data_IF_784870772280
#
_entry.id   IF_784870772280
#
_cell.length_a   1.000
_cell.length_b   1.000
_cell.length_c   1.000
_cell.angle_alpha   90.00
_cell.angle_beta   90.00
_cell.angle_gamma   90.00
#
_symmetry.space_group_name_H-M   'P 1'
#
loop_
_entity.id
_entity.type
_entity.pdbx_description
1 polymer ?
#
# COMPACT_ATOMS: atom_id res chain seq x y z
N UNK A 1 -11.28 3.90 -0.80
CA UNK A 1 -9.63 3.56 -0.74
C UNK A 1 -9.34 1.89 -0.09
N UNK A 2 -9.40 1.97 1.27
CA UNK A 2 -9.29 0.92 2.35
C UNK A 2 -10.11 0.09 1.68
N UNK A 3 -11.39 -0.09 1.07
CA UNK A 3 -11.90 -0.57 0.90
C UNK A 3 -11.74 -1.81 0.08
N UNK A 4 -11.39 -1.18 -1.46
CA UNK A 4 -10.85 -1.62 -2.59
C UNK A 4 -9.71 -2.43 -2.57
N UNK A 5 -9.15 -2.21 -1.39
CA UNK A 5 -7.55 -3.08 -1.16
C UNK A 5 -8.27 -3.98 -0.87
N UNK A 6 -9.39 -4.07 0.69
CA UNK A 6 -9.48 -5.00 1.07
C UNK A 6 -10.17 -6.22 0.63
N UNK A 7 -11.09 -5.80 -0.31
CA UNK A 7 -11.37 -6.41 -1.50
C UNK A 7 -10.62 -7.10 -2.32
N UNK A 8 -9.27 -6.38 -3.07
CA UNK A 8 -8.42 -7.36 -3.81
C UNK A 8 -8.22 -8.28 -3.41
N UNK A 9 -7.58 -8.10 -1.59
CA UNK A 9 -6.94 -8.97 -0.84
C UNK A 9 -7.81 -9.76 -0.45
N UNK A 10 -8.92 -9.79 0.07
CA UNK A 10 -9.76 -10.87 0.22
C UNK A 10 -10.00 -11.85 -1.17
N UNK A 11 -9.78 -11.20 -2.55
CA UNK A 11 -10.11 -12.38 -3.95
C UNK A 11 -8.61 -12.69 -3.47
N UNK A 12 -7.43 -12.90 -2.84
CA UNK A 12 -6.33 -13.92 -2.93
C UNK A 12 -6.53 -14.28 -1.53
N UNK A 13 -7.70 -14.41 -0.75
CA UNK A 13 -7.70 -15.16 0.65
C UNK A 13 -7.11 -14.49 1.83
N UNK A 14 -6.51 -13.21 1.34
CA UNK A 14 -6.18 -12.44 2.77
C UNK A 14 -6.94 -12.26 3.34
N UNK A 15 -6.94 -11.98 4.54
CA UNK A 15 -7.98 -11.81 5.72
C UNK A 15 -7.09 -10.30 6.15
N UNK A 16 -8.49 -9.07 6.12
CA UNK A 16 -7.22 -8.08 6.16
C UNK A 16 -8.28 -7.72 7.79
N UNK A 17 -7.40 -7.50 8.90
CA UNK A 17 -7.86 -7.06 10.20
C UNK A 17 -8.35 -5.47 9.74
N UNK A 18 -9.41 -5.33 10.76
CA UNK A 18 -9.33 -3.55 10.68
C UNK A 18 -7.76 -2.87 10.95
N UNK A 19 -7.34 -2.63 10.42
CA UNK A 19 -6.29 -1.84 10.53
C UNK A 19 -6.40 -0.75 11.90
N UNK A 20 -5.56 -0.29 12.50
CA UNK A 20 -5.41 0.81 13.66
C UNK A 20 -6.19 1.86 13.24
N UNK A 21 -7.75 1.62 13.63
CA UNK A 21 -8.23 3.07 14.32
C UNK A 21 -7.82 3.93 14.76
N UNK A 22 -8.07 5.18 14.76
CA UNK A 22 -7.17 6.39 15.95
C UNK A 22 -8.57 6.07 16.98
N UNK A 23 -7.64 5.49 18.32
CA UNK A 23 -8.25 5.31 19.15
C UNK A 23 -8.33 6.10 20.54
N UNK A 24 -9.46 5.89 21.69
CA UNK A 24 -10.00 6.82 22.06
C UNK A 24 -8.99 6.78 23.68
N UNK A 25 -8.04 6.01 24.48
CA UNK A 25 -7.20 6.06 25.55
C UNK A 25 -5.94 6.02 25.28
N UNK A 26 -5.51 6.02 26.52
CA UNK A 26 -3.54 6.35 25.99
C UNK A 26 -2.69 5.08 25.76
N UNK A 27 -3.23 3.84 25.99
CA UNK A 27 -2.46 3.44 25.33
C UNK A 27 -2.34 3.00 23.96
N UNK A 28 -3.46 3.98 23.48
CA UNK A 28 -3.72 4.36 21.80
C UNK A 28 -2.85 5.53 21.24
N UNK A 29 -2.39 6.15 22.01
CA UNK A 29 -1.47 7.20 22.31
C UNK A 29 0.17 6.43 21.84
N UNK A 30 -0.09 5.69 22.67
CA UNK A 30 1.82 5.28 22.56
C UNK A 30 1.83 4.61 21.42
N UNK A 31 0.23 3.90 20.74
CA UNK A 31 0.34 2.63 19.39
C UNK A 31 0.20 4.12 18.43
N UNK A 32 -0.04 4.95 18.25
CA UNK A 32 -0.55 6.10 17.23
C UNK A 32 1.32 6.20 16.41
N UNK A 33 2.25 6.94 18.16
CA UNK A 33 3.30 6.72 17.90
C UNK A 33 4.23 5.82 17.07
N UNK A 34 4.23 4.44 17.71
CA UNK A 34 4.27 3.46 17.11
C UNK A 34 4.64 3.39 15.56
N UNK A 35 2.91 3.44 15.34
CA UNK A 35 2.37 3.38 14.02
C UNK A 35 3.25 4.91 12.71
N UNK A 36 3.20 5.84 13.64
CA UNK A 36 3.94 6.98 13.19
C UNK A 36 5.85 6.87 12.37
N UNK A 37 5.95 6.16 13.90
CA UNK A 37 7.90 5.66 13.57
C UNK A 37 7.35 4.85 12.48
N UNK A 38 7.14 3.73 12.14
CA UNK A 38 7.08 2.80 11.47
C UNK A 38 6.85 2.97 9.88
N UNK A 39 5.46 4.24 9.90
CA UNK A 39 5.27 5.37 8.90
C UNK A 39 6.60 5.75 8.53
N UNK A 40 7.43 6.15 9.13
CA UNK A 40 8.38 7.13 8.94
C UNK A 40 9.30 6.45 8.57
N UNK A 41 10.17 4.97 8.94
CA UNK A 41 10.59 4.55 8.37
C UNK A 41 10.27 3.22 7.30
N UNK A 42 9.59 3.55 6.90
CA UNK A 42 8.75 3.01 5.63
C UNK A 42 9.39 3.84 4.48
N UNK A 43 9.06 5.08 4.84
CA UNK A 43 9.06 6.22 4.09
C UNK A 43 10.66 6.15 3.55
N UNK A 44 11.38 6.21 4.82
CA UNK A 44 12.97 6.41 4.42
C UNK A 44 13.26 5.18 3.26
N UNK A 45 12.91 4.24 3.65
CA UNK A 45 12.78 2.73 2.97
C UNK A 45 12.79 2.68 1.62
N UNK A 46 11.65 3.64 0.97
CA UNK A 46 11.08 3.38 0.44
C UNK A 46 11.62 4.05 -0.93
N UNK A 47 12.80 5.28 -0.99
CA UNK A 47 12.86 5.39 -2.58
C UNK A 47 14.42 4.30 -2.60
N UNK A 48 14.54 3.16 -1.80
CA UNK A 48 15.87 2.43 -1.75
C UNK A 48 14.94 1.06 -2.73
N UNK A 49 13.77 0.74 -1.69
CA UNK A 49 12.61 -0.27 -2.54
C UNK A 49 12.63 -0.49 -4.00
N UNK A 50 12.05 1.63 -4.15
CA UNK A 50 11.79 1.74 -5.36
C UNK A 50 13.07 2.02 -6.63
N UNK A 51 13.77 2.49 -6.02
CA UNK A 51 15.16 2.06 -7.32
C UNK A 51 15.74 0.73 -7.20
N UNK A 52 15.89 -0.06 -6.70
CA UNK A 52 16.01 -1.81 -6.30
C UNK A 52 14.76 -3.08 -6.38
N UNK A 53 14.02 -2.70 -6.83
CA UNK A 53 12.77 -3.38 -6.56
C UNK A 53 12.86 -4.61 -6.92
N UNK A 54 14.18 -5.07 -7.76
CA UNK A 54 14.16 -6.70 -8.07
C UNK A 54 14.93 -7.62 -6.77
N UNK A 55 15.69 -6.56 -5.88
CA UNK A 55 15.99 -6.90 -4.61
C UNK A 55 15.78 -7.09 -3.51
N UNK A 56 13.81 -6.70 -3.84
CA UNK A 56 12.77 -7.25 -2.61
C UNK A 56 12.53 -8.70 -2.54
N UNK A 57 12.57 -9.29 -3.62
CA UNK A 57 12.74 -10.75 -3.84
C UNK A 57 13.90 -11.49 -3.54
N UNK A 58 14.68 -10.61 -3.06
CA UNK A 58 16.04 -11.03 -2.49
C UNK A 58 16.57 -10.73 -0.60
N UNK A 59 15.36 -10.50 -0.45
CA UNK A 59 15.43 -10.10 1.02
C UNK A 59 15.97 -8.97 1.56
N UNK A 60 16.36 -8.30 0.13
CA UNK A 60 17.43 -6.47 1.07
C UNK A 60 17.00 -5.94 1.76
N UNK A 61 15.40 -6.04 1.99
CA UNK A 61 15.08 -4.93 2.48
C UNK A 61 14.40 -5.17 3.96
N UNK A 62 14.03 -4.55 4.63
CA UNK A 62 13.61 -4.66 5.88
C UNK A 62 13.43 -3.75 7.18
N UNK A 63 12.19 -3.51 7.75
CA UNK A 63 12.10 -2.40 8.49
C UNK A 63 12.51 -2.61 9.73
N UNK A 64 13.23 -3.80 10.41
CA UNK A 64 13.73 -4.25 11.16
C UNK A 64 12.45 -5.25 12.60
N UNK A 65 13.22 -5.33 13.22
CA UNK A 65 11.90 -5.68 14.79
C UNK A 65 11.51 -5.13 15.18
N UNK A 66 11.33 -3.76 14.52
CA UNK A 66 10.78 -2.28 15.46
C UNK A 66 9.37 -3.09 14.75
N UNK A 67 9.06 -3.39 14.03
CA UNK A 67 7.33 -4.34 13.80
C UNK A 67 6.84 -4.71 14.79
N UNK A 68 7.47 -5.49 15.62
CA UNK A 68 6.86 -6.55 17.04
C UNK A 68 6.24 -5.32 17.97
N UNK A 69 6.98 -3.71 18.00
CA UNK A 69 6.58 -3.08 18.82
C UNK A 69 4.97 -2.09 18.37
N UNK A 70 4.40 -2.82 17.01
CA UNK A 70 2.96 -2.39 16.81
C UNK A 70 1.94 -3.39 17.99
N UNK A 71 2.37 -4.22 18.57
CA UNK A 71 1.63 -4.91 19.53
C UNK A 71 0.37 -5.45 18.24
N UNK A 72 0.60 -6.30 17.02
CA UNK A 72 -0.12 -6.53 16.15
C UNK A 72 -1.05 -8.04 17.04
N UNK A 73 -2.04 -8.14 16.61
CA UNK A 73 -2.79 -9.51 16.97
C UNK A 73 -1.61 -10.93 16.40
N UNK A 74 -1.33 -11.55 17.37
CA UNK A 74 -0.17 -12.93 16.98
C UNK A 74 -0.95 -13.87 15.82
N UNK A 75 -2.18 -13.61 15.29
CA UNK A 75 -2.29 -14.07 13.77
C UNK A 75 -1.67 -12.98 12.53
N UNK A 76 -1.22 -12.29 12.74
CA UNK A 76 -1.27 -11.03 11.91
C UNK A 76 0.01 -11.40 11.57
N UNK A 77 0.40 -12.29 9.57
CA UNK A 77 1.16 -12.12 9.10
C UNK A 77 1.98 -11.42 8.34
N UNK A 78 1.39 -10.20 8.35
CA UNK A 78 1.92 -9.29 7.78
C UNK A 78 1.15 -7.80 7.83
N UNK A 79 1.80 -6.64 7.57
CA UNK A 79 1.67 -5.13 7.42
C UNK A 79 1.56 -4.90 5.73
N UNK A 80 0.83 -4.34 5.67
CA UNK A 80 0.26 -3.27 4.63
C UNK A 80 0.19 -2.04 4.30
N UNK A 81 1.16 -1.39 3.85
CA UNK A 81 1.85 0.18 3.72
C UNK A 81 1.05 0.68 2.10
N UNK A 82 0.04 1.19 1.86
CA UNK A 82 -0.35 1.66 0.81
C UNK A 82 -0.40 3.65 1.02
N UNK A 83 0.74 3.58 -0.18
CA UNK A 83 0.17 5.35 -0.32
C UNK A 83 -0.44 5.45 -1.98
N UNK A 84 -1.27 6.45 -1.99
CA UNK A 84 -1.81 6.73 -3.27
C UNK A 84 -1.21 8.53 -3.51
N UNK A 85 -1.03 8.34 -4.73
CA UNK A 85 -0.69 9.63 -5.41
C UNK A 85 -1.58 9.94 -6.74
N UNK A 86 -1.89 11.27 -7.21
CA UNK A 86 -2.54 11.41 -8.26
C UNK A 86 -2.93 12.59 -8.53
N UNK A 87 -3.54 12.79 -9.86
CA UNK A 87 -4.56 14.12 -9.87
C UNK A 87 -5.75 13.90 -10.55
N UNK A 88 -6.81 14.71 -10.29
CA UNK A 88 -7.79 14.86 -11.12
C UNK A 88 -8.10 16.00 -11.95
N UNK A 89 -8.44 16.03 -12.83
CA UNK A 89 -8.86 16.91 -13.78
C UNK A 89 -9.81 17.71 -13.44
N UNK A 90 -10.27 19.05 -13.42
CA UNK A 90 -11.74 19.57 -13.95
C UNK A 90 -12.29 19.30 -15.15
N UNK A 91 -13.25 19.24 -15.90
CA UNK A 91 -13.81 18.82 -17.00
C UNK A 91 -13.64 19.62 -18.35
N UNK A 92 -12.82 21.26 -17.77
CA UNK A 92 -12.26 22.17 -18.71
C UNK A 92 -10.81 21.76 -18.78
N UNK A 93 -10.23 21.69 -17.99
CA UNK A 93 -8.65 20.82 -17.54
C UNK A 93 -8.63 19.70 -18.77
N UNK A 94 -9.90 18.59 -18.51
CA UNK A 94 -9.83 17.46 -19.39
C UNK A 94 -9.69 17.80 -20.87
N UNK A 95 -11.03 18.78 -21.32
CA UNK A 95 -11.24 19.04 -22.24
C UNK A 95 -9.81 19.91 -23.07
N UNK A 96 -8.91 20.43 -22.47
CA UNK A 96 -7.89 21.17 -22.69
C UNK A 96 -7.24 20.29 -22.81
N UNK A 97 -6.63 19.25 -21.82
CA UNK A 97 -5.52 18.26 -22.32
C UNK A 97 -5.52 17.37 -23.42
N UNK A 98 -7.22 17.08 -23.72
CA UNK A 98 -7.55 16.58 -25.29
C UNK A 98 -7.22 17.15 -26.47
N UNK A 99 -7.29 18.29 -26.44
CA UNK A 99 -7.20 19.77 -27.43
C UNK A 99 -5.64 19.72 -27.75
N UNK A 100 -4.94 19.94 -26.44
CA UNK A 100 -3.39 20.89 -26.74
C UNK A 100 -2.63 19.67 -26.22
N UNK A 101 -3.07 18.43 -25.81
CA UNK A 101 -1.74 17.82 -25.62
C UNK A 101 -1.56 17.66 -23.44
N UNK A 102 -0.85 16.99 -22.60
CA UNK A 102 -0.74 17.45 -21.50
C UNK A 102 -1.05 16.10 -20.39
N UNK A 103 -0.78 16.23 -19.43
CA UNK A 103 -0.76 15.12 -18.44
C UNK A 103 -2.23 14.58 -17.70
N UNK A 104 -2.88 13.46 -18.15
CA UNK A 104 -4.02 13.39 -18.10
C UNK A 104 -4.35 13.05 -16.61
N UNK A 105 -5.39 12.87 -15.98
CA UNK A 105 -5.90 12.33 -14.83
C UNK A 105 -4.84 10.96 -14.52
N UNK A 106 -4.70 10.61 -13.64
CA UNK A 106 -3.74 9.58 -12.72
C UNK A 106 -4.35 9.11 -11.75
N UNK A 107 -4.27 7.86 -11.32
CA UNK A 107 -4.11 7.40 -10.00
C UNK A 107 -2.70 6.14 -9.56
N UNK A 108 -1.45 6.41 -8.77
CA UNK A 108 -0.61 5.60 -8.43
C UNK A 108 -0.74 5.42 -7.38
N UNK A 109 -0.79 4.06 -7.36
CA UNK A 109 -0.78 3.53 -5.70
C UNK A 109 0.59 3.06 -5.77
N UNK A 110 1.47 2.88 -4.39
CA UNK A 110 2.78 2.24 -4.09
C UNK A 110 1.59 1.47 -2.56
N UNK A 111 2.06 -0.13 -2.92
CA UNK A 111 1.64 -0.93 -2.01
C UNK A 111 2.84 -1.65 -1.41
N UNK A 112 3.35 -1.77 -0.52
CA UNK A 112 4.65 -2.33 0.47
C UNK A 112 3.79 -3.49 1.20
N UNK A 113 4.00 -5.10 1.31
CA UNK A 113 4.01 -5.76 2.62
C UNK A 113 4.82 -6.00 2.39
N UNK A 114 4.90 -6.28 4.64
CA UNK A 114 5.80 -6.32 5.06
C UNK A 114 5.41 -7.66 6.39
N UNK A 115 6.39 -8.16 6.12
CA UNK A 115 6.39 -9.50 7.12
C UNK A 115 6.35 -9.11 8.69
N UNK A 116 5.03 -9.62 9.58
CA UNK A 116 4.36 -8.71 10.95
C UNK A 116 5.79 -9.24 12.01
N UNK A 117 6.70 -10.53 11.46
CA UNK A 117 7.72 -10.91 12.47
C UNK A 117 9.03 -11.05 12.27
N UNK A 118 9.11 -10.12 11.22
CA UNK A 118 10.70 -9.88 10.89
C UNK A 118 11.22 -8.80 10.59
N UNK A 119 9.73 -8.24 9.80
CA UNK A 119 10.07 -6.93 8.79
C UNK A 119 10.11 -6.98 7.88
N UNK A 120 10.41 -8.03 7.37
CA UNK A 120 10.60 -8.28 5.90
C UNK A 120 10.36 -7.54 4.77
N UNK A 121 10.57 -6.78 3.42
CA UNK A 121 9.50 -6.28 2.74
C UNK A 121 9.56 -7.94 1.83
N UNK A 122 8.26 -8.36 2.09
CA UNK A 122 8.15 -9.31 0.91
C UNK A 122 7.30 -8.88 -0.30
N UNK A 123 6.98 -8.06 -0.71
CA UNK A 123 6.18 -7.25 -1.49
C UNK A 123 6.47 -5.53 -2.10
N UNK A 124 6.41 -5.61 -3.22
CA UNK A 124 6.57 -4.35 -3.57
C UNK A 124 5.84 -4.16 -4.79
N UNK A 125 5.24 -2.97 -5.35
CA UNK A 125 4.09 -2.74 -6.35
C UNK A 125 3.57 -1.59 -6.09
N UNK A 126 3.31 -1.05 -7.39
CA UNK A 126 2.46 0.28 -7.92
C UNK A 126 1.78 0.96 -8.90
N UNK A 127 0.68 -0.28 -8.82
CA UNK A 127 -0.13 -0.14 -9.98
C UNK A 127 -0.54 1.55 -10.11
N UNK A 128 -0.73 2.02 -11.06
CA UNK A 128 -1.06 3.13 -11.94
C UNK A 128 -2.51 2.71 -12.83
N UNK A 129 -2.83 3.83 -12.60
CA UNK A 129 -4.56 3.72 -13.81
C UNK A 129 -4.07 5.33 -14.06
N UNK A 130 -4.92 5.48 -15.29
CA UNK A 130 -5.05 6.62 -15.82
C UNK A 130 -6.42 6.95 -16.29
N UNK A 131 -6.82 8.34 -16.10
CA UNK A 131 -8.26 8.46 -16.08
C UNK A 131 -8.66 8.59 -13.97
N UNK A 132 -9.81 9.71 -13.55
CA UNK A 132 -10.13 9.66 -12.83
C UNK A 132 -10.93 8.15 -11.93
N UNK A 133 -9.75 7.55 -11.45
CA UNK A 133 -9.65 6.25 -10.79
C UNK A 133 -10.28 6.78 -9.13
N UNK A 134 -10.63 7.74 -8.74
CA UNK A 134 -11.19 8.13 -7.44
C UNK A 134 -12.68 7.35 -7.03
N UNK A 135 -13.49 6.67 -7.86
CA UNK A 135 -14.50 6.51 -7.38
C UNK A 135 -14.18 4.96 -6.65
N UNK A 136 -15.49 4.95 -5.60
CA UNK A 136 -15.60 3.72 -4.53
C UNK A 136 -15.00 2.61 -4.97
N UNK A 137 -16.24 2.20 -6.55
CA UNK A 137 -15.99 0.98 -7.01
C UNK A 137 -15.08 0.48 -8.32
N UNK A 138 -13.98 1.54 -8.52
CA UNK A 138 -13.30 1.80 -9.76
C UNK A 138 -12.84 0.05 -10.27
N UNK A 139 -13.38 -0.36 -11.08
CA UNK A 139 -12.95 -1.66 -11.48
C UNK A 139 -11.44 -1.73 -12.20
N UNK A 140 -11.44 -0.84 -12.65
CA UNK A 140 -10.09 -0.65 -13.61
C UNK A 140 -8.52 -0.53 -12.55
N UNK A 141 -8.97 -0.05 -11.15
CA UNK A 141 -8.48 0.49 -9.76
C UNK A 141 -8.13 -1.09 -8.90
N UNK A 142 -9.51 -1.62 -9.28
CA UNK A 142 -9.48 -2.95 -8.19
C UNK A 142 -8.82 -4.23 -9.07
N UNK A 143 -8.79 -4.21 -10.28
CA UNK A 143 -7.92 -5.12 -11.70
C UNK A 143 -6.50 -4.61 -11.67
N UNK A 144 -6.02 -3.35 -11.71
CA UNK A 144 -4.63 -2.62 -11.25
C UNK A 144 -4.13 -3.68 -9.68
N UNK A 145 -4.75 -3.44 -9.04
CA UNK A 145 -4.28 -3.79 -7.57
C UNK A 145 -4.22 -5.42 -7.64
N UNK A 146 -5.15 -5.84 -8.13
CA UNK A 146 -5.00 -7.73 -8.17
C UNK A 146 -3.92 -7.93 -8.98
N UNK A 147 -3.73 -7.56 -10.48
CA UNK A 147 -2.53 -7.57 -11.57
C UNK A 147 -1.23 -7.26 -10.67
N UNK A 148 -0.97 -6.77 -9.54
CA UNK A 148 0.09 -6.03 -8.79
C UNK A 148 0.24 -7.22 -8.18
N UNK A 149 -0.73 -7.72 -7.58
CA UNK A 149 -0.56 -9.17 -6.32
C UNK A 149 -0.20 -10.28 -7.10
N UNK A 150 -0.51 -10.44 -8.04
CA UNK A 150 -0.65 -12.22 -8.96
C UNK A 150 1.06 -12.40 -8.68
N UNK A 151 1.78 -12.04 -7.92
CA UNK A 151 3.24 -12.01 -7.54
C UNK A 151 3.35 -12.49 -6.24
N UNK A 152 2.57 -12.34 -5.25
CA UNK A 152 2.36 -12.57 -4.20
C UNK A 152 2.91 -14.10 -3.86
N UNK A 153 4.13 -14.40 -3.35
CA UNK A 153 4.19 -15.65 -2.92
C UNK A 153 3.35 -16.80 -2.37
N UNK A 154 2.43 -17.67 -2.90
CA UNK A 154 1.63 -18.70 -2.42
C UNK A 154 2.41 -19.38 -1.13
N UNK A 155 1.82 -18.49 0.23
CA UNK A 155 2.31 -18.86 1.72
C UNK A 155 3.48 -18.53 1.98
N UNK A 156 3.49 -18.21 3.00
CA UNK A 156 4.88 -18.35 3.59
C UNK A 156 6.18 -19.40 3.58
N UNK A 157 6.93 -19.88 3.46
CA UNK A 157 7.81 -21.00 3.96
C UNK A 157 8.76 -19.82 4.24
#
# INVERSE_FOLDING_TARGET
>A
MSQLTSEALAAKHITVSAGATPATSEADTQQKYTVADLQARYNALLPKIAKKRKDVKKGRFSLGDEVLNLNLDKSADAIVFIRGQGQKLTKGKTAFTLLVGGLPAYLQLTIGVVDAHTGEVLVFTNPLTRGDATGANDKSLLKAIENSLKKLPPNGQ
#
